data_IF_921719839322
#
_entry.id   IF_921719839322
#
_cell.length_a   1.000
_cell.length_b   1.000
_cell.length_c   1.000
_cell.angle_alpha   90.00
_cell.angle_beta   90.00
_cell.angle_gamma   90.00
#
_symmetry.space_group_name_H-M   'P 1'
#
loop_
_entity.id
_entity.type
_entity.pdbx_description
1 polymer ?
#
# COMPACT_ATOMS: atom_id res chain seq x y z
N UNK A 1 -9.10 6.21 -11.03
CA UNK A 1 -8.16 7.25 -11.83
C UNK A 1 -6.68 6.47 -11.06
N UNK A 2 -6.32 6.10 -9.51
CA UNK A 2 -5.54 5.42 -9.25
C UNK A 2 -5.45 3.84 -9.76
N UNK A 3 -5.60 2.89 -10.01
CA UNK A 3 -6.23 1.73 -10.92
C UNK A 3 -5.49 2.41 -11.96
N UNK A 4 -6.17 3.27 -13.25
CA UNK A 4 -5.94 3.19 -14.48
C UNK A 4 -4.49 3.88 -14.71
N UNK A 5 -3.65 4.35 -13.60
CA UNK A 5 -2.34 5.51 -13.23
C UNK A 5 -1.24 4.20 -13.20
N UNK A 6 -1.69 3.05 -12.21
CA UNK A 6 -0.93 2.03 -11.85
C UNK A 6 -0.64 1.18 -13.28
N UNK A 7 -1.59 0.79 -13.98
CA UNK A 7 -1.27 -0.05 -15.42
C UNK A 7 -1.01 0.68 -16.42
N UNK A 8 -1.01 2.18 -16.19
CA UNK A 8 -0.26 2.90 -17.24
C UNK A 8 1.40 2.71 -17.50
N UNK A 9 1.64 2.72 -15.89
CA UNK A 9 3.53 3.14 -15.03
C UNK A 9 4.34 2.24 -14.87
N UNK A 10 3.43 0.89 -15.33
CA UNK A 10 4.37 -0.34 -14.79
C UNK A 10 5.41 -0.25 -13.73
N UNK A 11 4.30 -0.08 -12.65
CA UNK A 11 4.72 1.08 -10.96
C UNK A 11 5.45 0.00 -10.10
N UNK A 12 6.45 -0.12 -10.04
CA UNK A 12 7.24 -1.08 -8.65
C UNK A 12 6.30 -1.15 -7.38
N UNK A 13 5.25 -0.16 -6.78
CA UNK A 13 4.39 0.29 -5.66
C UNK A 13 3.51 0.58 -5.96
N UNK A 14 2.06 0.77 -5.14
CA UNK A 14 1.21 1.81 -5.62
C UNK A 14 1.04 2.39 -3.75
N UNK A 15 1.79 3.47 -3.71
CA UNK A 15 1.52 4.14 -2.26
C UNK A 15 0.55 5.12 -2.62
N UNK A 16 -0.96 4.86 -1.43
CA UNK A 16 -2.13 5.68 -1.14
C UNK A 16 -2.03 5.99 0.58
N UNK A 17 -2.38 7.13 0.20
CA UNK A 17 -1.76 8.50 1.73
C UNK A 17 -3.61 8.75 1.97
N UNK A 18 -3.64 8.34 2.96
CA UNK A 18 -5.47 8.76 3.32
C UNK A 18 -5.21 9.49 4.93
N UNK A 19 -5.83 10.63 4.54
CA UNK A 19 -6.35 11.34 5.94
C UNK A 19 -7.56 11.99 6.23
N UNK A 20 -8.51 10.97 5.60
CA UNK A 20 -9.95 11.29 5.54
C UNK A 20 -10.71 10.37 6.72
N UNK A 21 -10.13 9.20 6.91
CA UNK A 21 -10.59 8.44 7.88
C UNK A 21 -10.85 7.37 7.22
N UNK A 22 -11.05 7.52 5.84
CA UNK A 22 -11.93 6.74 4.58
C UNK A 22 -10.78 5.22 4.37
N UNK A 23 -10.08 4.88 5.05
CA UNK A 23 -9.12 3.80 4.88
C UNK A 23 -9.59 2.51 4.64
N UNK A 24 -10.41 2.40 5.69
CA UNK A 24 -11.38 1.09 5.31
C UNK A 24 -12.32 0.86 4.34
N UNK A 25 -12.46 1.79 3.36
CA UNK A 25 -13.68 1.60 2.07
C UNK A 25 -12.59 2.48 1.13
N UNK A 26 -12.20 2.87 1.09
CA UNK A 26 -10.86 3.43 0.08
C UNK A 26 -9.68 1.97 -0.36
N UNK A 27 -9.06 1.60 0.68
CA UNK A 27 -7.87 1.01 0.23
C UNK A 27 -8.62 -0.79 -0.40
N UNK A 28 -9.61 -1.13 0.23
CA UNK A 28 -10.16 -2.27 -0.45
C UNK A 28 -10.65 -2.03 -1.91
N UNK A 29 -10.67 -0.76 -1.82
CA UNK A 29 -11.54 -0.20 -3.17
C UNK A 29 -10.61 -0.51 -4.55
N UNK A 30 -9.14 0.09 -3.71
CA UNK A 30 -8.08 0.15 -4.86
C UNK A 30 -7.42 -1.20 -5.21
N UNK A 31 -7.28 -1.95 -3.83
CA UNK A 31 -6.74 -3.58 -3.83
C UNK A 31 -7.53 -3.97 -4.74
N UNK A 32 -8.99 -4.51 -4.93
CA UNK A 32 -10.01 -4.87 -5.56
C UNK A 32 -9.81 -4.43 -7.56
N UNK A 33 -9.16 -2.99 -7.17
CA UNK A 33 -9.36 -2.44 -8.91
C UNK A 33 -7.79 -2.87 -9.52
N UNK A 34 -6.94 -3.13 -8.64
CA UNK A 34 -5.52 -3.38 -9.23
C UNK A 34 -5.70 -5.00 -9.44
N UNK A 35 -6.36 -5.85 -8.52
CA UNK A 35 -6.55 -7.44 -8.87
C UNK A 35 -7.05 -7.83 -9.82
N UNK A 36 -8.71 -6.78 -10.58
CA UNK A 36 -9.27 -6.65 -11.75
C UNK A 36 -8.45 -6.50 -12.53
N UNK A 37 -7.32 -5.80 -12.50
CA UNK A 37 -6.47 -5.06 -13.74
C UNK A 37 -5.37 -5.89 -13.72
N UNK A 38 -5.04 -7.61 -13.32
CA UNK A 38 -4.17 -8.20 -13.10
C UNK A 38 -2.91 -7.54 -12.61
N UNK A 39 -3.09 -6.79 -12.07
CA UNK A 39 -1.80 -6.11 -11.16
C UNK A 39 -1.90 -6.31 -9.34
N UNK A 40 -2.11 -7.99 -9.31
CA UNK A 40 -2.01 -8.45 -7.43
C UNK A 40 -0.57 -8.72 -7.12
N UNK A 41 0.25 -8.75 -7.86
CA UNK A 41 1.60 -8.55 -8.09
C UNK A 41 2.20 -7.43 -7.69
N UNK A 42 1.86 -6.28 -7.69
CA UNK A 42 1.95 -5.03 -7.27
C UNK A 42 1.80 -4.35 -5.93
N UNK A 43 2.61 -3.89 -4.97
CA UNK A 43 2.43 -4.17 -3.61
C UNK A 43 1.99 -3.07 -3.74
N UNK A 44 0.56 -2.85 -2.62
CA UNK A 44 0.23 -1.62 -2.25
C UNK A 44 0.64 -1.07 -0.56
N UNK A 45 1.01 -0.05 -0.35
CA UNK A 45 1.77 0.56 0.78
C UNK A 45 0.29 1.43 1.23
N UNK A 46 0.06 1.59 2.33
CA UNK A 46 -0.89 3.00 3.30
C UNK A 46 0.23 3.90 3.64
N UNK A 47 -0.27 4.95 3.90
CA UNK A 47 0.27 5.63 4.72
C UNK A 47 -0.78 7.02 5.02
N UNK A 48 -1.15 7.17 6.56
CA UNK A 48 -1.95 8.46 7.10
C UNK A 48 -2.91 8.57 8.70
N UNK A 49 -3.49 8.91 9.12
CA UNK A 49 -4.11 8.68 10.00
C UNK A 49 -4.82 7.13 10.29
N UNK A 50 -4.41 6.57 10.60
CA UNK A 50 -4.90 4.89 10.23
C UNK A 50 -4.72 4.55 12.05
N UNK A 51 -5.96 3.87 12.73
CA UNK A 51 -5.79 3.53 13.91
C UNK A 51 -5.42 1.78 13.70
N UNK A 52 -4.12 1.82 14.70
CA UNK A 52 -3.78 0.34 14.81
C UNK A 52 -4.41 -1.06 14.47
N UNK A 53 -5.70 -1.01 14.64
CA UNK A 53 -6.21 -2.06 14.91
C UNK A 53 -6.90 -2.23 13.36
N UNK A 54 -6.95 -0.98 12.75
CA UNK A 54 -7.61 -1.06 10.95
C UNK A 54 -6.20 -1.36 10.34
N UNK A 55 -5.52 -0.52 10.78
CA UNK A 55 -3.94 -0.63 10.18
C UNK A 55 -3.27 -2.25 9.75
N UNK A 56 -3.96 -3.50 10.61
CA UNK A 56 -3.62 -4.81 10.84
C UNK A 56 -4.73 -5.18 10.30
N UNK A 57 -6.37 -5.08 10.10
CA UNK A 57 -7.19 -5.51 9.13
C UNK A 57 -6.54 -5.43 7.82
N UNK A 58 -6.15 -4.03 7.62
CA UNK A 58 -5.10 -3.68 5.80
C UNK A 58 -4.69 -4.20 5.42
N UNK A 59 -3.49 -4.80 6.33
CA UNK A 59 -2.83 -5.69 6.17
C UNK A 59 -2.91 -7.32 5.98
N UNK A 60 -3.90 -7.49 6.51
CA UNK A 60 -4.81 -8.64 6.42
C UNK A 60 -5.67 -9.11 4.79
N UNK A 61 -6.08 -8.27 4.44
CA UNK A 61 -6.78 -7.80 3.18
C UNK A 61 -5.75 -7.81 2.10
N UNK A 62 -4.20 -7.86 2.00
CA UNK A 62 -3.26 -7.64 1.30
C UNK A 62 -2.39 -6.33 0.87
N UNK A 63 -2.90 -5.05 2.01
CA UNK A 63 -1.81 -4.49 2.02
C UNK A 63 -0.18 -4.61 2.51
N UNK A 64 0.94 -4.51 1.83
CA UNK A 64 2.22 -4.77 2.40
C UNK A 64 2.46 -4.23 3.73
N UNK A 65 2.36 -2.86 3.45
CA UNK A 65 2.87 -1.96 5.01
C UNK A 65 2.19 -0.98 5.08
N UNK A 66 1.98 -0.34 6.42
CA UNK A 66 0.98 0.73 6.91
C UNK A 66 2.02 1.44 7.73
N UNK A 67 2.30 2.80 7.53
CA UNK A 67 2.56 3.81 8.04
C UNK A 67 2.00 5.07 8.56
N UNK A 68 1.75 5.07 10.08
CA UNK A 68 1.20 6.24 10.52
C UNK A 68 1.83 7.14 11.06
N UNK A 69 1.37 8.13 11.75
CA UNK A 69 1.98 9.79 12.31
C UNK A 69 3.41 8.77 14.13
N UNK A 70 2.95 7.62 13.78
CA UNK A 70 4.01 6.73 14.47
C UNK A 70 5.20 6.26 14.35
N UNK A 71 5.07 6.25 12.58
CA UNK A 71 6.19 6.43 11.83
C UNK A 71 7.05 7.35 11.87
N UNK A 72 8.03 8.28 12.44
CA UNK A 72 8.53 9.13 12.19
C UNK A 72 10.17 8.90 11.61
N UNK A 73 10.22 8.01 11.30
CA UNK A 73 11.89 7.58 11.02
C UNK A 73 11.73 7.27 9.48
N UNK A 74 12.16 8.58 8.88
CA UNK A 74 11.79 8.22 7.58
C UNK A 74 12.88 7.46 6.73
N UNK A 75 14.00 6.93 7.29
CA UNK A 75 14.81 6.12 6.46
C UNK A 75 14.47 4.81 7.00
N UNK A 76 13.92 4.37 8.14
CA UNK A 76 12.98 3.13 7.75
C UNK A 76 12.00 2.86 6.99
N UNK A 77 11.13 3.73 7.47
CA UNK A 77 10.06 3.92 6.32
C UNK A 77 10.36 3.47 4.39
N UNK A 78 11.30 4.36 4.25
CA UNK A 78 12.09 4.12 2.59
C UNK A 78 12.71 2.71 2.71
N UNK A 79 14.00 2.19 3.96
CA UNK A 79 14.00 1.08 3.82
C UNK A 79 12.85 -0.27 3.67
N UNK A 80 11.66 0.29 4.31
CA UNK A 80 10.68 -0.92 4.22
C UNK A 80 9.72 -1.01 2.74
N UNK A 81 10.07 0.27 2.71
CA UNK A 81 9.50 0.47 0.90
C UNK A 81 9.92 -0.39 -0.08
N UNK A 82 11.53 -0.35 0.42
CA UNK A 82 12.33 -1.12 -0.60
C UNK A 82 12.48 -2.72 -0.09
N UNK A 83 12.44 -2.83 1.06
CA UNK A 83 11.75 -3.96 1.08
C UNK A 83 11.04 -5.48 0.68
N UNK A 84 9.77 -4.36 0.81
CA UNK A 84 8.34 -4.54 0.03
C UNK A 84 8.65 -4.69 -1.32
N UNK A 85 8.96 -3.89 -1.95
CA UNK A 85 9.65 -4.00 -3.49
C UNK A 85 10.33 -5.20 -3.66
N UNK A 86 11.12 -5.03 -2.96
CA UNK A 86 11.98 -6.46 -3.32
C UNK A 86 11.37 -8.18 -3.19
N UNK A 87 10.63 -8.04 -1.79
CA UNK A 87 9.63 -8.77 -1.76
C UNK A 87 9.25 -9.44 -2.90
N UNK A 88 8.26 -8.87 -3.30
CA UNK A 88 6.97 -8.89 -4.54
C UNK A 88 7.65 -9.28 -5.87
N UNK A 89 9.07 -8.58 -5.87
CA UNK A 89 9.39 -8.98 -7.05
C UNK A 89 11.03 -10.38 -7.10
N UNK A 90 10.99 -11.18 -5.94
CA UNK A 90 12.00 -11.76 -6.10
C UNK A 90 13.29 -12.18 -5.42
N UNK A 91 13.64 -10.28 -5.53
CA UNK A 91 15.02 -9.65 -5.39
C UNK A 91 15.60 -10.22 -3.79
N UNK A 92 16.03 -11.21 -3.42
CA UNK A 92 16.59 -11.25 -2.34
C UNK A 92 18.08 -11.26 -2.35
#
# INVERSE_FOLDING_TARGET
>A
QIVSAAVAEDVHCVGLSILSGSHMELVPSVLEGLRAAGLDDVPVIVGGIIPDSDGKRLVEQGVAAVYTPKDFGLTEIMGGIVDVIRAAHDLG
#
